data_IF_401907673794
#
_entry.id   IF_401907673794
#
_cell.length_a   1.000
_cell.length_b   1.000
_cell.length_c   1.000
_cell.angle_alpha   90.00
_cell.angle_beta   90.00
_cell.angle_gamma   90.00
#
_symmetry.space_group_name_H-M   'P 1'
#
loop_
_entity.id
_entity.type
_entity.pdbx_description
1 polymer ?
#
# COMPACT_ATOMS: atom_id res chain seq x y z
N UNK A 1 -35.54 -4.05 -13.26
CA UNK A 1 -34.02 -4.93 -13.19
C UNK A 1 -34.72 -6.12 -12.46
N UNK A 2 -34.06 -7.09 -13.25
CA UNK A 2 -34.35 -9.17 -12.45
C UNK A 2 -33.75 -9.03 -11.45
N UNK A 3 -34.74 -9.21 -10.36
CA UNK A 3 -34.76 -9.30 -8.56
C UNK A 3 -34.49 -11.34 -8.03
N UNK A 4 -33.46 -11.67 -7.57
CA UNK A 4 -33.29 -12.93 -7.37
C UNK A 4 -34.86 -13.93 -6.97
N UNK A 5 -35.42 -14.49 -7.25
CA UNK A 5 -36.39 -15.16 -6.77
C UNK A 5 -36.35 -16.17 -5.52
N UNK A 6 -35.20 -16.09 -4.86
CA UNK A 6 -35.17 -16.86 -4.03
C UNK A 6 -33.80 -16.58 -3.25
N UNK A 7 -33.40 -16.37 -1.48
CA UNK A 7 -32.16 -16.48 -1.42
C UNK A 7 -31.19 -17.61 -1.70
N UNK A 8 -30.15 -17.05 -1.76
CA UNK A 8 -28.88 -18.28 -2.10
C UNK A 8 -28.29 -19.12 -0.89
N UNK A 9 -28.59 -20.32 -0.71
CA UNK A 9 -27.88 -21.49 -0.02
C UNK A 9 -26.23 -20.85 0.40
N UNK A 10 -26.10 -20.94 1.86
CA UNK A 10 -24.81 -20.35 2.66
C UNK A 10 -23.79 -21.50 1.64
N UNK A 11 -23.83 -22.78 1.67
CA UNK A 11 -23.08 -23.73 0.46
C UNK A 11 -22.57 -23.32 -0.64
N UNK A 12 -23.80 -22.55 -1.67
CA UNK A 12 -23.19 -21.89 -2.85
C UNK A 12 -22.92 -20.90 -2.44
N UNK A 13 -23.33 -19.83 -2.15
CA UNK A 13 -22.19 -18.69 -1.43
C UNK A 13 -20.72 -18.89 -1.24
N UNK A 14 -20.55 -20.15 -0.33
CA UNK A 14 -19.05 -19.84 0.10
C UNK A 14 -18.36 -20.61 -0.78
N UNK A 15 -19.09 -21.81 -1.47
CA UNK A 15 -18.21 -22.40 -2.65
C UNK A 15 -17.90 -21.57 -3.81
N UNK A 16 -18.73 -19.69 -3.75
CA UNK A 16 -18.93 -19.23 -5.00
C UNK A 16 -17.17 -18.35 -4.41
N UNK A 17 -17.32 -18.36 -2.92
CA UNK A 17 -16.13 -17.52 -2.67
C UNK A 17 -14.60 -17.82 -2.47
N UNK A 18 -14.28 -19.79 -2.67
CA UNK A 18 -13.74 -20.02 -2.02
C UNK A 18 -12.63 -20.08 -2.65
N UNK A 19 -12.62 -19.07 -4.25
CA UNK A 19 -11.72 -18.39 -5.23
C UNK A 19 -11.34 -17.29 -5.39
N UNK A 20 -11.91 -16.63 -4.15
CA UNK A 20 -11.31 -15.19 -3.56
C UNK A 20 -10.42 -15.08 -2.33
N UNK A 21 -9.57 -15.63 -2.50
CA UNK A 21 -8.38 -15.73 -1.52
C UNK A 21 -7.02 -14.57 -1.75
N UNK A 22 -7.14 -13.78 -0.66
CA UNK A 22 -5.80 -12.67 -1.49
C UNK A 22 -4.87 -13.24 -0.82
N UNK A 23 -3.84 -12.96 -1.76
CA UNK A 23 -2.39 -13.15 -2.29
C UNK A 23 -1.44 -12.28 -0.99
N UNK A 24 -0.57 -12.99 -0.91
CA UNK A 24 0.67 -12.09 0.10
C UNK A 24 1.53 -11.47 -0.85
N UNK A 25 1.97 -10.03 -0.63
CA UNK A 25 2.47 -9.64 -1.49
C UNK A 25 4.02 -9.73 -1.08
N UNK A 26 5.01 -9.78 -2.94
CA UNK A 26 5.77 -10.17 -2.72
C UNK A 26 6.49 -8.74 -2.23
N UNK A 27 7.57 -8.58 -1.01
CA UNK A 27 8.52 -7.74 -0.60
C UNK A 27 9.90 -8.08 -0.84
N UNK A 28 10.93 -7.42 -1.51
CA UNK A 28 12.37 -7.84 -1.39
C UNK A 28 12.72 -6.80 -0.40
N UNK A 29 14.46 -6.73 0.00
CA UNK A 29 15.06 -6.18 0.75
C UNK A 29 15.70 -4.91 -0.26
N UNK A 30 15.54 -3.66 0.78
CA UNK A 30 16.06 -2.45 -0.16
C UNK A 30 17.79 -2.58 0.02
N UNK A 31 18.64 -2.33 -1.20
CA UNK A 31 20.35 -2.13 -0.99
C UNK A 31 20.78 -1.46 -0.08
N UNK A 32 20.01 -0.51 0.73
CA UNK A 32 20.27 1.00 0.88
C UNK A 32 20.07 0.94 2.40
N UNK A 33 19.05 0.32 3.12
CA UNK A 33 18.69 0.49 4.34
C UNK A 33 18.24 -0.72 4.68
N UNK A 34 18.21 -1.90 3.89
CA UNK A 34 17.92 -2.89 4.61
C UNK A 34 15.85 -3.49 4.94
N UNK A 35 15.37 -2.42 4.73
CA UNK A 35 13.80 -2.45 4.97
C UNK A 35 13.25 -3.22 4.05
N UNK A 36 11.87 -4.01 4.05
CA UNK A 36 11.22 -4.37 2.95
C UNK A 36 10.34 -3.66 2.02
N UNK A 37 10.56 -3.93 0.81
CA UNK A 37 9.87 -3.21 -0.06
C UNK A 37 9.26 -3.56 -0.92
N UNK A 38 8.33 -3.18 -1.87
CA UNK A 38 7.67 -3.64 -2.82
C UNK A 38 8.95 -3.67 -4.50
N UNK A 39 9.02 -4.78 -4.75
CA UNK A 39 9.79 -4.72 -6.16
C UNK A 39 9.56 -3.94 -7.12
N UNK A 40 10.45 -3.27 -7.90
CA UNK A 40 10.22 -2.11 -8.58
C UNK A 40 9.98 -0.40 -8.47
N UNK A 41 9.55 -0.17 -7.07
CA UNK A 41 9.23 0.87 -6.47
C UNK A 41 10.87 1.57 -5.58
N UNK A 42 10.50 3.18 -5.98
CA UNK A 42 11.50 4.15 -5.09
C UNK A 42 11.04 2.96 -3.69
N UNK A 43 12.38 3.21 -2.65
CA UNK A 43 11.64 3.10 -1.54
C UNK A 43 11.80 4.22 -0.59
N UNK A 44 10.47 4.12 -0.36
CA UNK A 44 9.54 5.02 0.85
C UNK A 44 10.20 5.38 1.96
N UNK A 45 10.93 4.68 2.57
CA UNK A 45 11.84 5.25 3.67
C UNK A 45 12.96 5.72 3.71
N UNK A 46 14.03 5.58 2.54
CA UNK A 46 15.62 6.60 2.12
C UNK A 46 15.33 7.25 0.97
N UNK A 47 14.31 7.14 0.23
CA UNK A 47 14.08 7.39 -1.25
C UNK A 47 15.36 7.27 -2.28
N UNK A 48 15.95 5.92 -2.22
CA UNK A 48 16.26 5.51 -2.80
C UNK A 48 16.27 4.79 -3.77
N UNK A 49 16.46 4.69 -5.60
CA UNK A 49 15.81 3.70 -6.18
C UNK A 49 16.96 3.03 -7.13
N UNK A 50 17.72 1.80 -7.23
CA UNK A 50 18.96 1.73 -8.05
C UNK A 50 20.34 2.51 -7.25
N UNK A 51 20.55 2.77 -6.36
CA UNK A 51 21.61 3.49 -6.06
C UNK A 51 21.58 5.25 -6.31
N UNK A 52 20.42 5.36 -6.64
CA UNK A 52 20.34 7.06 -7.15
C UNK A 52 19.32 7.51 -5.55
N UNK A 53 19.55 8.43 -5.15
CA UNK A 53 18.60 9.43 -4.52
C UNK A 53 17.16 10.17 -5.73
N UNK A 54 16.65 9.59 -5.73
CA UNK A 54 15.15 10.00 -6.42
C UNK A 54 14.07 10.96 -5.63
N UNK A 55 14.15 10.42 -4.36
CA UNK A 55 13.38 11.66 -3.15
C UNK A 55 14.19 11.94 -2.40
N UNK A 56 14.71 13.07 -1.99
CA UNK A 56 14.98 13.57 -1.38
C UNK A 56 13.83 13.98 0.58
N UNK A 57 13.93 12.78 1.11
CA UNK A 57 12.92 12.01 2.01
C UNK A 57 12.87 13.11 3.35
N UNK A 58 13.94 13.99 3.49
CA UNK A 58 14.03 15.01 4.59
C UNK A 58 13.66 16.42 4.44
N UNK A 59 13.60 16.52 3.02
CA UNK A 59 12.64 17.77 2.99
C UNK A 59 11.55 17.52 2.90
N UNK A 60 10.69 16.47 2.60
CA UNK A 60 9.71 15.92 2.54
C UNK A 60 8.42 15.94 3.85
N UNK A 61 9.90 15.70 4.41
CA UNK A 61 9.05 15.47 6.22
C UNK A 61 9.21 17.00 6.38
N UNK A 62 10.17 17.81 6.85
CA UNK A 62 9.84 19.17 7.16
C UNK A 62 8.93 19.58 6.45
N UNK A 63 8.53 19.99 5.35
CA UNK A 63 7.30 20.19 4.66
C UNK A 63 5.71 19.89 5.00
N UNK A 64 5.99 18.26 5.80
CA UNK A 64 4.66 18.20 5.96
C UNK A 64 4.27 18.52 7.37
N UNK A 65 5.56 18.53 8.29
CA UNK A 65 5.21 19.19 9.30
C UNK A 65 4.92 20.83 9.65
N UNK A 66 5.39 21.37 9.01
CA UNK A 66 5.24 22.71 8.74
C UNK A 66 3.35 23.32 8.46
N UNK A 67 3.04 22.17 7.02
CA UNK A 67 1.37 21.86 6.79
C UNK A 67 0.43 21.17 7.99
N UNK A 68 1.25 20.94 8.91
CA UNK A 68 0.17 19.77 9.54
C UNK A 68 -0.05 21.04 11.16
N UNK A 69 1.24 21.69 11.53
CA UNK A 69 1.11 23.19 12.50
C UNK A 69 0.53 23.71 11.78
N UNK A 70 0.37 24.26 10.65
CA UNK A 70 -0.58 25.40 10.20
C UNK A 70 -1.79 25.15 9.95
N UNK A 71 -2.47 23.92 9.68
CA UNK A 71 -3.65 23.22 9.71
C UNK A 71 -3.83 23.09 11.34
N UNK A 72 -2.80 22.86 12.23
CA UNK A 72 -3.45 22.35 13.60
C UNK A 72 -3.66 24.25 14.34
N UNK A 73 -3.20 25.25 14.10
CA UNK A 73 -2.73 26.53 14.56
C UNK A 73 -4.41 27.32 13.97
N UNK A 74 -5.06 26.95 12.81
CA UNK A 74 -6.57 27.36 12.17
C UNK A 74 -7.74 26.60 12.87
#
# INVERSE_FOLDING_TARGET
MAVPRHHMAKGKQLRRRSHLALKALALTKCAHCGKMIKSHQVCKFCGFYKGREVINVLARELRKKEKRTHSAAK
#
